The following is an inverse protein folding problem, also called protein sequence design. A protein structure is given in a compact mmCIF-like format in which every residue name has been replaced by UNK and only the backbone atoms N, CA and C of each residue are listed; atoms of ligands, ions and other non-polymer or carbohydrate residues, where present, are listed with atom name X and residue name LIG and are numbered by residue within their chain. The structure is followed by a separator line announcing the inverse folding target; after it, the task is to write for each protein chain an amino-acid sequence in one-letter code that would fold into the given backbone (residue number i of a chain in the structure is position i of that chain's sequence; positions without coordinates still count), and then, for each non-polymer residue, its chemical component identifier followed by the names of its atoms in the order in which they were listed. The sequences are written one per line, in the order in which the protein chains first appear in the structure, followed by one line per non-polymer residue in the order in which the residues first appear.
data_IF_940107818811
#
_entry.id   IF_940107818811
#
_cell.length_a   1.000
_cell.length_b   1.000
_cell.length_c   1.000
_cell.angle_alpha   90.00
_cell.angle_beta   90.00
_cell.angle_gamma   90.00
#
_symmetry.space_group_name_H-M   'P 1'
#
loop_
_entity.id
_entity.type
_entity.pdbx_description
1 polymer ?
#
# COMPACT_ATOMS: atom_id res chain seq x y z
N UNK A 1 -13.36 -42.26 -8.33
CA UNK A 1 -13.27 -40.44 -7.87
C UNK A 1 -11.41 -40.66 -7.54
N UNK A 2 -10.68 -40.26 -8.12
CA UNK A 2 -9.22 -40.45 -7.71
C UNK A 2 -8.83 -39.04 -6.97
N UNK A 3 -8.53 -38.72 -5.72
CA UNK A 3 -8.08 -38.10 -4.74
C UNK A 3 -6.73 -37.57 -5.21
N UNK A 4 -6.57 -36.24 -5.96
CA UNK A 4 -5.35 -35.84 -6.79
C UNK A 4 -4.46 -35.40 -5.04
N UNK A 5 -3.75 -36.27 -5.02
CA UNK A 5 -2.96 -35.61 -3.64
C UNK A 5 -2.16 -33.98 -3.92
N UNK A 6 -1.77 -32.95 -3.23
CA UNK A 6 -1.30 -32.07 -4.08
C UNK A 6 0.23 -32.41 -3.30
N UNK A 7 1.17 -32.02 -5.03
CA UNK A 7 2.31 -32.71 -4.89
C UNK A 7 2.89 -31.74 -3.64
N UNK A 8 4.09 -32.57 -3.19
CA UNK A 8 5.09 -31.74 -1.98
C UNK A 8 5.38 -30.75 -2.26
N UNK A 9 5.84 -30.24 -3.57
CA UNK A 9 6.45 -28.85 -4.09
C UNK A 9 5.31 -27.56 -3.91
N UNK A 10 4.21 -28.02 -3.56
CA UNK A 10 3.64 -26.74 -3.52
C UNK A 10 3.44 -26.43 -1.89
N UNK A 11 3.68 -27.50 -1.17
CA UNK A 11 3.51 -27.17 0.80
C UNK A 11 4.90 -26.70 1.14
N UNK A 12 6.33 -27.32 -0.01
CA UNK A 12 7.62 -26.31 0.32
C UNK A 12 7.83 -24.63 0.03
N UNK A 13 6.67 -24.38 -1.25
CA UNK A 13 7.10 -23.04 -1.50
C UNK A 13 6.41 -22.29 -0.81
N UNK A 14 4.92 -22.43 0.14
CA UNK A 14 4.33 -21.90 1.36
C UNK A 14 5.12 -21.75 2.49
N UNK A 15 6.33 -22.41 2.90
CA UNK A 15 6.64 -22.47 4.31
C UNK A 15 8.15 -20.95 3.76
N UNK A 16 8.47 -20.94 2.65
CA UNK A 16 9.54 -19.87 3.01
C UNK A 16 8.93 -18.31 2.42
N UNK A 17 7.66 -18.25 2.48
CA UNK A 17 7.18 -16.75 1.96
C UNK A 17 6.46 -16.61 3.51
N UNK A 18 6.24 -17.52 3.95
CA UNK A 18 5.69 -17.17 5.12
C UNK A 18 6.31 -16.11 5.92
N UNK A 19 7.68 -16.54 6.53
CA UNK A 19 8.59 -15.90 7.34
C UNK A 19 9.45 -14.43 6.87
N UNK A 20 8.79 -14.43 5.63
CA UNK A 20 9.22 -13.12 5.02
C UNK A 20 7.96 -11.69 5.31
N UNK A 21 6.94 -12.03 5.37
CA UNK A 21 5.83 -11.07 6.04
C UNK A 21 6.22 -10.81 7.21
N UNK A 22 6.39 -11.57 8.42
CA UNK A 22 6.97 -10.95 10.11
C UNK A 22 8.40 -10.03 9.44
N UNK A 23 9.15 -10.40 9.34
CA UNK A 23 10.72 -10.30 8.67
C UNK A 23 10.47 -8.87 8.59
N UNK A 24 9.70 -8.69 7.34
CA UNK A 24 9.58 -7.48 6.69
C UNK A 24 9.29 -6.12 7.43
N UNK A 25 8.36 -6.55 8.11
CA UNK A 25 7.26 -6.31 8.79
C UNK A 25 8.03 -5.31 9.82
N UNK A 26 9.10 -6.35 10.73
CA UNK A 26 9.60 -6.10 11.94
C UNK A 26 10.95 -5.23 11.28
N UNK A 27 11.43 -5.41 10.56
CA UNK A 27 12.60 -4.60 9.87
C UNK A 27 12.07 -3.27 9.60
N UNK A 28 11.18 -3.00 8.98
CA UNK A 28 10.00 -1.46 8.87
C UNK A 28 9.50 -1.11 9.90
N UNK A 29 9.28 -1.17 11.11
CA UNK A 29 9.13 -1.39 12.65
C UNK A 29 9.97 -0.79 13.09
N UNK A 30 11.22 -1.48 13.19
CA UNK A 30 12.62 -1.04 13.75
C UNK A 30 13.03 0.66 12.97
N UNK A 31 13.31 0.40 11.81
CA UNK A 31 13.26 1.73 11.32
C UNK A 31 12.60 2.91 11.05
N UNK A 32 11.31 2.53 11.31
CA UNK A 32 10.40 3.73 11.70
C UNK A 32 9.99 4.18 13.05
N UNK A 33 10.55 3.21 13.75
CA UNK A 33 11.25 3.32 15.02
C UNK A 33 12.07 4.30 15.99
N UNK A 34 13.07 4.29 14.33
CA UNK A 34 14.49 5.25 14.35
C UNK A 34 13.87 7.10 14.53
N UNK A 35 13.29 7.41 13.98
CA UNK A 35 12.21 8.36 13.61
C UNK A 35 11.56 9.37 15.04
N UNK A 36 10.95 8.18 15.82
CA UNK A 36 10.29 8.55 16.92
C UNK A 36 10.67 7.97 18.31
N UNK A 37 12.02 8.09 18.38
CA UNK A 37 13.14 7.19 19.68
C UNK A 37 12.22 5.59 20.35
N UNK A 38 11.47 5.41 19.28
CA UNK A 38 10.53 4.02 19.92
C UNK A 38 11.17 2.83 19.03
N UNK A 39 12.59 2.59 18.76
CA UNK A 39 12.87 1.40 18.10
C UNK A 39 12.71 -0.12 18.29
N UNK A 40 12.79 -0.27 19.38
CA UNK A 40 12.15 -1.39 19.79
C UNK A 40 11.03 -1.73 20.02
N UNK A 41 10.03 -1.18 20.62
CA UNK A 41 8.72 -0.85 20.71
C UNK A 41 7.56 -0.71 19.25
N UNK A 42 8.41 -0.33 17.94
CA UNK A 42 8.25 0.14 16.31
C UNK A 42 8.48 -1.18 16.29
N UNK A 43 9.45 -2.30 16.47
CA UNK A 43 9.85 -3.57 15.70
C UNK A 43 9.10 -4.22 16.07
N UNK A 44 8.94 -4.06 17.78
CA UNK A 44 8.00 -5.43 18.45
C UNK A 44 6.67 -5.34 17.61
N UNK A 45 5.96 -4.11 17.48
CA UNK A 45 4.59 -3.85 17.18
C UNK A 45 4.68 -4.24 15.63
N UNK A 46 5.80 -4.52 14.77
CA UNK A 46 5.97 -4.94 13.08
C UNK A 46 5.77 -6.41 13.61
N UNK A 47 6.88 -7.21 14.18
CA UNK A 47 6.72 -8.48 14.39
C UNK A 47 5.51 -8.66 14.71
N UNK A 48 4.47 -8.51 15.68
CA UNK A 48 3.32 -8.59 15.95
C UNK A 48 2.30 -8.79 15.23
N UNK A 49 2.32 -7.57 14.46
CA UNK A 49 1.52 -7.14 12.93
C UNK A 49 1.55 -8.41 11.85
N UNK A 50 2.93 -8.28 11.25
CA UNK A 50 3.51 -9.56 10.52
C UNK A 50 3.12 -10.68 10.77
N UNK A 51 3.07 -11.43 12.30
CA UNK A 51 2.87 -12.15 12.72
C UNK A 51 0.86 -12.43 12.45
N UNK A 52 0.34 -11.56 12.91
CA UNK A 52 -1.27 -11.55 12.71
C UNK A 52 -1.64 -11.29 11.15
N UNK A 53 -0.90 -10.69 10.16
CA UNK A 53 -1.34 -10.74 9.07
C UNK A 53 -0.46 -11.86 8.20
N UNK A 54 -0.02 -12.93 8.50
CA UNK A 54 0.68 -14.28 8.04
C UNK A 54 -0.58 -15.33 8.54
N UNK A 55 -1.09 -15.31 9.29
CA UNK A 55 -2.21 -16.15 10.35
C UNK A 55 -3.09 -15.56 9.81
N UNK A 56 -3.71 -14.38 9.76
CA UNK A 56 -5.18 -13.83 9.04
C UNK A 56 -5.27 -14.10 7.41
N UNK A 57 -4.02 -13.97 7.10
CA UNK A 57 -3.58 -14.19 5.36
C UNK A 57 -4.24 -15.35 5.15
N UNK A 58 -3.26 -16.62 6.20
CA UNK A 58 -3.38 -18.13 6.02
C UNK A 58 -4.65 -18.44 6.01
N UNK A 59 -5.54 -18.25 6.92
CA UNK A 59 -6.82 -18.68 7.44
C UNK A 59 -7.40 -17.95 6.05
N UNK A 60 -7.59 -16.60 5.87
CA UNK A 60 -8.79 -15.83 4.84
C UNK A 60 -8.06 -16.64 3.53
N UNK A 61 -6.76 -16.91 2.65
CA UNK A 61 -6.41 -17.75 1.92
C UNK A 61 -7.37 -19.05 1.44
N UNK A 62 -7.78 -19.70 2.78
CA UNK A 62 -8.45 -20.81 2.60
C UNK A 62 -9.95 -20.35 2.49
N UNK A 63 -10.27 -19.09 2.55
CA UNK A 63 -11.93 -18.82 2.48
C UNK A 63 -12.03 -18.44 1.16
N UNK A 64 -11.46 -17.72 1.25
CA UNK A 64 -11.33 -16.80 -0.52
C UNK A 64 -12.03 -15.92 -0.83
N UNK A 65 -12.55 -15.25 -1.80
CA UNK A 65 -13.67 -14.14 -2.22
C UNK A 65 -14.55 -15.46 -2.69
N UNK A 66 -16.01 -15.98 -2.17
CA UNK A 66 -16.54 -16.53 -2.30
C UNK A 66 -17.44 -16.62 -3.77
N UNK A 67 -17.33 -14.80 -3.51
CA UNK A 67 -17.93 -14.35 -4.78
C UNK A 67 -17.23 -13.38 -5.79
N UNK A 68 -17.69 -12.81 -6.53
CA UNK A 68 -16.91 -11.67 -7.87
C UNK A 68 -17.25 -10.31 -6.84
N UNK A 69 -18.36 -9.99 -6.40
CA UNK A 69 -18.31 -8.64 -5.16
C UNK A 69 -17.29 -8.62 -4.16
N UNK A 70 -17.02 -9.98 -3.51
CA UNK A 70 -15.91 -9.60 -2.19
C UNK A 70 -14.50 -9.96 -3.28
N UNK A 71 -14.19 -9.88 -3.98
CA UNK A 71 -13.22 -10.04 -4.88
C UNK A 71 -12.84 -8.34 -5.26
N UNK A 72 -13.55 -7.89 -5.68
CA UNK A 72 -14.15 -6.65 -6.53
C UNK A 72 -14.19 -5.36 -5.13
N UNK A 73 -14.58 -5.34 -3.88
CA UNK A 73 -14.68 -4.46 -2.97
C UNK A 73 -13.27 -3.91 -2.46
N UNK A 74 -12.29 -4.71 -2.35
CA UNK A 74 -11.17 -4.05 -1.86
C UNK A 74 -10.84 -3.03 -3.12
N UNK A 75 -10.55 -3.81 -4.30
CA UNK A 75 -10.45 -2.62 -5.54
C UNK A 75 -10.82 -1.98 -6.21
N UNK A 76 -12.30 -1.57 -5.71
CA UNK A 76 -13.38 -0.47 -5.74
C UNK A 76 -12.93 0.73 -4.56
N UNK A 77 -12.54 0.09 -3.48
CA UNK A 77 -12.64 1.20 -2.19
C UNK A 77 -10.74 1.33 -2.42
N UNK A 78 -10.07 0.85 -2.61
CA UNK A 78 -9.00 1.05 -2.89
C UNK A 78 -8.57 2.51 -3.96
N UNK A 79 -9.17 2.27 -5.35
CA UNK A 79 -8.80 2.84 -6.28
C UNK A 79 -9.26 4.56 -5.98
N UNK A 80 -10.85 4.78 -5.88
CA UNK A 80 -10.65 6.07 -4.94
C UNK A 80 -9.82 6.84 -4.33
N UNK A 81 -9.32 6.44 -3.13
CA UNK A 81 -8.79 6.28 -2.27
C UNK A 81 -7.32 6.75 -2.68
N UNK A 82 -6.78 5.61 -3.93
CA UNK A 82 -5.55 6.25 -4.85
C UNK A 82 -5.63 7.19 -5.25
N UNK A 83 -6.99 7.82 -5.96
CA UNK A 83 -6.78 8.97 -6.62
C UNK A 83 -6.78 10.46 -5.69
N UNK A 84 -7.20 10.02 -4.40
CA UNK A 84 -7.36 11.17 -3.31
C UNK A 84 -5.55 11.36 -3.06
N UNK A 85 -5.33 10.04 -3.15
CA UNK A 85 -3.65 10.33 -2.55
C UNK A 85 -2.96 11.13 -3.78
N UNK A 86 -3.16 10.66 -4.83
CA UNK A 86 -2.21 11.44 -6.06
C UNK A 86 -3.13 12.85 -6.36
N UNK A 87 -4.66 13.32 -6.54
CA UNK A 87 -4.83 14.48 -6.44
C UNK A 87 -4.32 15.17 -5.54
N UNK A 88 -4.56 14.56 -4.13
CA UNK A 88 -3.52 15.85 -2.82
C UNK A 88 -1.76 15.53 -3.08
N UNK A 89 -0.82 14.86 -3.73
CA UNK A 89 0.27 14.80 -3.92
C UNK A 89 0.10 15.77 -5.32
N UNK A 90 -0.85 15.79 -6.25
CA UNK A 90 -0.15 17.43 -7.48
C UNK A 90 -0.74 18.54 -6.37
N UNK A 91 -1.85 18.88 -5.93
CA UNK A 91 -1.85 19.58 -5.06
C UNK A 91 -0.67 20.04 -4.01
N UNK A 92 -0.06 18.97 -3.27
CA UNK A 92 0.70 19.26 -2.70
C UNK A 92 2.37 20.36 -3.88
N UNK A 93 2.34 19.44 -4.80
CA UNK A 93 3.49 20.27 -5.62
C UNK A 93 3.30 21.54 -6.41
N UNK A 94 2.02 21.71 -6.51
CA UNK A 94 1.53 22.61 -7.26
C UNK A 94 1.65 24.08 -5.91
N UNK A 95 1.21 23.12 -4.79
CA UNK A 95 1.51 24.52 -3.49
C UNK A 95 2.89 24.62 -3.27
N UNK A 96 3.52 23.40 -3.50
CA UNK A 96 5.00 23.90 -3.33
C UNK A 96 5.81 24.13 -4.62
N UNK A 97 5.70 25.02 -5.31
CA UNK A 97 6.48 24.80 -6.65
C UNK A 97 7.66 24.98 -6.54
N UNK A 98 8.20 25.41 -5.38
CA UNK A 98 9.69 25.80 -5.46
C UNK A 98 9.93 25.53 -3.75
N UNK A 99 12.01 25.79 -3.70
CA UNK A 99 11.93 25.28 -2.74
C UNK A 99 11.28 25.75 -0.99
N UNK A 100 11.37 27.50 -1.18
CA UNK A 100 10.75 28.06 -0.14
C UNK A 100 9.18 28.30 0.08
N UNK A 101 8.22 27.60 -1.23
CA UNK A 101 6.93 27.55 -0.64
C UNK A 101 6.67 25.69 -0.25
N UNK A 102 7.42 24.87 -0.51
CA UNK A 102 7.61 23.90 0.08
C UNK A 102 7.99 23.31 1.22
N UNK A 103 8.82 24.23 1.85
CA UNK A 103 9.21 24.25 3.25
C UNK A 103 8.20 24.99 3.95
N UNK A 104 7.81 26.25 3.64
CA UNK A 104 6.13 26.68 4.23
C UNK A 104 4.92 25.92 3.94
N UNK A 105 5.12 24.81 3.10
CA UNK A 105 3.85 23.77 3.35
C UNK A 105 4.42 22.38 4.31
N UNK A 106 5.26 22.10 3.91
CA UNK A 106 5.67 21.13 5.62
C UNK A 106 5.99 22.20 7.00
N UNK A 107 5.60 23.05 6.92
CA UNK A 107 5.68 23.36 7.89
C UNK A 107 4.16 23.60 8.73
N UNK A 108 3.24 23.44 7.74
CA UNK A 108 1.65 23.67 7.92
C UNK A 108 1.32 22.06 9.02
N UNK A 109 0.72 22.23 9.99
CA UNK A 109 0.12 21.48 11.24
C UNK A 109 -0.50 20.59 10.44
N UNK A 110 -1.12 20.36 9.34
CA UNK A 110 -2.12 19.63 8.36
C UNK A 110 -1.24 18.69 7.12
N UNK A 111 -0.25 19.18 7.24
CA UNK A 111 0.37 18.46 5.86
C UNK A 111 1.08 17.32 5.69
N UNK A 112 1.89 16.83 6.81
CA UNK A 112 2.28 15.28 7.13
C UNK A 112 0.78 14.71 8.12
N UNK A 113 -0.39 15.32 8.39
CA UNK A 113 -1.03 14.66 8.96
C UNK A 113 -1.82 14.14 7.67
N UNK A 114 -2.12 14.87 7.03
CA UNK A 114 -2.87 14.22 5.48
C UNK A 114 -2.44 13.33 4.85
N UNK A 115 -1.41 13.26 4.95
CA UNK A 115 -0.48 12.00 3.77
C UNK A 115 -0.19 10.73 4.94
N UNK A 116 0.10 10.88 6.42
CA UNK A 116 -0.28 10.10 7.19
C UNK A 116 -1.88 9.37 7.02
N UNK A 117 -2.91 10.03 7.45
CA UNK A 117 -4.03 10.02 7.39
C UNK A 117 -4.35 8.97 5.93
N UNK A 118 -4.08 9.35 5.12
CA UNK A 118 -4.53 8.33 4.50
C UNK A 118 -3.49 7.08 3.71
N UNK A 119 -2.19 7.08 3.67
CA UNK A 119 -1.53 6.03 3.51
C UNK A 119 -1.45 5.19 4.50
N UNK A 120 -2.17 5.70 5.86
CA UNK A 120 -1.88 3.99 6.80
C UNK A 120 -2.95 3.51 6.67
N UNK A 121 -4.15 3.81 6.19
CA UNK A 121 -5.28 2.40 5.62
C UNK A 121 -4.85 1.35 4.63
N UNK A 122 -4.18 2.16 3.28
CA UNK A 122 -3.67 1.75 2.63
C UNK A 122 -2.40 1.08 2.97
N UNK A 123 -1.62 0.77 3.62
CA UNK A 123 -0.81 0.35 4.20
C UNK A 123 -0.94 -0.63 4.92
N UNK A 124 -1.98 -0.77 5.92
CA UNK A 124 -2.03 -1.39 7.07
C UNK A 124 -3.34 -2.45 6.91
N UNK A 125 -4.60 -2.10 6.13
CA UNK A 125 -6.00 -2.62 5.96
C UNK A 125 -6.05 -3.13 4.54
N UNK A 126 -6.00 -2.06 3.38
CA UNK A 126 -6.48 -2.23 2.01
C UNK A 126 -6.09 -3.04 1.34
N UNK A 127 -4.46 -2.65 1.51
CA UNK A 127 -3.29 -3.39 0.21
C UNK A 127 -3.26 -4.96 0.79
N UNK A 128 -3.33 -5.53 1.80
CA UNK A 128 -3.50 -6.57 2.39
C UNK A 128 -4.58 -7.37 2.32
N UNK A 129 -6.02 -6.89 2.43
CA UNK A 129 -6.67 -7.18 2.12
C UNK A 129 -7.38 -7.63 0.79
N UNK A 130 -7.24 -6.38 0.04
CA UNK A 130 -7.26 -7.14 -1.20
C UNK A 130 -6.12 -8.23 -1.93
N UNK A 131 -4.84 -8.33 -1.61
CA UNK A 131 -4.37 -9.48 -2.13
C UNK A 131 -5.44 -10.74 -1.86
N UNK A 132 -5.00 -10.82 0.00
CA UNK A 132 -6.25 -11.93 0.34
C UNK A 132 -7.49 -12.32 -0.75
N UNK A 133 -8.35 -10.98 -0.53
CA UNK A 133 -9.59 -11.14 -1.26
C UNK A 133 -9.61 -11.80 -2.97
N UNK A 134 -7.92 -11.49 -3.67
CA UNK A 134 -8.31 -11.51 -4.90
C UNK A 134 -6.67 -12.62 -5.03
N UNK A 135 -6.43 -13.80 -4.56
CA UNK A 135 -5.29 -14.51 -3.53
C UNK A 135 -5.54 -15.70 -5.05
N UNK A 136 -7.03 -15.97 -5.01
CA UNK A 136 -6.89 -16.99 -5.92
C UNK A 136 -6.99 -16.48 -7.82
N UNK A 137 -7.26 -15.14 -7.91
CA UNK A 137 -6.90 -14.15 -9.07
C UNK A 137 -5.83 -14.12 -9.97
N UNK A 138 -5.08 -15.21 -10.36
CA UNK A 138 -3.72 -14.95 -10.34
C UNK A 138 -2.92 -13.90 -10.92
N UNK A 139 -4.02 -12.96 -12.52
CA UNK A 139 -3.94 -12.01 -13.26
C UNK A 139 -4.11 -10.98 -12.10
N UNK A 140 -4.94 -10.92 -11.18
CA UNK A 140 -5.14 -9.64 -10.46
C UNK A 140 -4.16 -9.92 -9.33
N UNK A 141 -3.70 -11.18 -8.59
CA UNK A 141 -3.02 -11.10 -7.47
C UNK A 141 -1.39 -10.51 -8.18
N UNK A 142 -0.70 -10.80 -8.88
CA UNK A 142 -0.06 -9.93 -10.02
C UNK A 142 0.31 -8.62 -9.91
N UNK A 143 -0.70 -7.97 -10.45
CA UNK A 143 -1.56 -6.58 -10.41
C UNK A 143 -1.16 -5.93 -9.05
N UNK A 144 -1.74 -6.62 -8.19
CA UNK A 144 -1.83 -6.30 -6.62
C UNK A 144 -0.69 -6.07 -6.42
N UNK A 145 0.90 -7.27 -6.14
CA UNK A 145 1.59 -7.36 -5.94
C UNK A 145 2.73 -6.32 -6.03
N UNK A 146 2.47 -6.13 -7.83
CA UNK A 146 3.38 -5.21 -8.42
C UNK A 146 3.03 -3.31 -7.36
N UNK A 147 1.82 -3.40 -7.44
CA UNK A 147 1.22 -2.01 -6.56
C UNK A 147 1.53 -1.70 -4.91
N UNK A 148 1.81 -3.24 -4.97
CA UNK A 148 1.93 -3.17 -3.26
C UNK A 148 3.83 -3.09 -3.10
N UNK A 149 3.91 -3.79 -4.25
CA UNK A 149 5.76 -3.78 -4.01
C UNK A 149 6.35 -2.15 -4.43
N UNK A 150 5.46 -1.24 -5.13
CA UNK A 150 5.89 -0.18 -5.90
C UNK A 150 5.44 0.78 -4.40
N UNK A 151 4.12 0.72 -3.50
CA UNK A 151 3.48 1.53 -2.47
C UNK A 151 5.25 1.26 -1.55
N UNK A 152 5.30 -0.15 -1.03
CA UNK A 152 6.08 -0.11 -0.03
C UNK A 152 7.51 0.42 0.24
N UNK A 153 8.37 -0.29 -1.26
CA UNK A 153 9.27 0.54 -1.65
C UNK A 153 9.28 1.67 -1.70
N UNK A 154 8.34 2.72 -2.10
CA UNK A 154 7.84 3.73 -1.91
C UNK A 154 8.38 4.44 -0.28
N UNK A 155 7.12 3.90 0.30
CA UNK A 155 7.37 4.09 1.65
C UNK A 155 8.47 4.11 2.81
N UNK A 156 9.44 2.67 2.28
CA UNK A 156 10.26 2.22 2.77
C UNK A 156 11.85 3.42 2.68
N UNK A 157 11.43 4.08 0.87
CA UNK A 157 12.43 5.35 0.65
C UNK A 157 11.67 6.59 1.64
N UNK A 158 10.87 6.91 1.40
CA UNK A 158 9.99 7.74 2.13
C UNK A 158 10.28 7.98 3.56
N UNK A 159 10.48 6.92 4.11
CA UNK A 159 10.50 6.61 5.77
C UNK A 159 12.71 6.86 5.95
N UNK A 160 12.87 7.03 5.01
CA UNK A 160 14.39 6.45 5.26
C UNK A 160 15.00 7.92 4.92
N UNK A 161 14.95 8.55 3.68
CA UNK A 161 15.30 9.80 3.29
C UNK A 161 14.68 10.87 3.52
N UNK A 162 13.06 10.97 3.37
CA UNK A 162 12.41 12.53 3.82
C UNK A 162 11.96 12.53 5.31
N UNK A 163 11.58 11.19 6.39
CA UNK A 163 10.58 11.61 6.99
C UNK A 163 11.62 12.24 8.41
N UNK A 164 12.87 11.91 8.33
CA UNK A 164 14.03 12.68 9.05
C UNK A 164 13.85 13.89 9.40
N UNK A 165 14.41 13.76 8.19
CA UNK A 165 14.49 15.88 7.71
C UNK A 165 13.42 16.26 7.78
N UNK A 166 12.34 15.72 7.29
CA UNK A 166 11.15 16.52 7.13
C UNK A 166 10.82 16.95 8.56
N UNK A 167 10.33 16.42 9.53
CA UNK A 167 10.42 16.20 11.08
C UNK A 167 11.01 17.26 11.58
N UNK A 168 12.62 17.22 11.78
CA UNK A 168 13.80 17.97 11.90
C UNK A 168 13.81 19.27 11.62
N UNK A 169 13.13 19.49 9.92
CA UNK A 169 12.84 20.89 9.78
C UNK A 169 11.67 21.66 10.23
N UNK A 170 10.80 20.74 10.34
CA UNK A 170 9.52 21.53 10.89
C UNK A 170 9.63 21.66 12.09
N UNK A 171 10.30 21.40 12.96
CA UNK A 171 10.76 21.54 14.44
C UNK A 171 11.89 22.88 14.33
N UNK A 172 12.56 22.90 13.30
CA UNK A 172 14.03 24.21 13.17
C UNK A 172 13.55 24.79 12.09
N UNK A 173 12.73 25.97 11.94
CA UNK A 173 12.41 26.54 10.73
C UNK A 173 13.87 27.01 10.15
N UNK A 174 14.62 27.94 10.89
CA UNK A 174 15.68 28.59 10.20
C UNK A 174 17.15 27.57 9.69
N UNK A 175 16.92 26.70 10.05
CA UNK A 175 17.98 25.59 9.55
C UNK A 175 17.55 25.44 8.02
N UNK A 176 16.19 24.45 8.39
CA UNK A 176 15.77 24.33 7.30
C UNK A 176 16.26 25.27 5.61
N UNK A 177 15.71 26.50 6.12
CA UNK A 177 16.41 27.27 4.99
C UNK A 177 17.47 27.36 4.56
N UNK A 178 18.89 26.71 5.28
CA UNK A 178 20.03 26.23 4.80
C UNK A 178 20.29 25.04 4.01
N UNK A 179 19.26 24.44 3.78
CA UNK A 179 19.15 23.35 2.73
C UNK A 179 18.14 23.58 1.68
N UNK A 180 18.30 24.76 1.16
CA UNK A 180 17.53 24.69 0.12
C UNK A 180 18.25 24.05 -1.05
N UNK A 181 19.46 23.88 -1.60
CA UNK A 181 19.45 22.58 -2.70
C UNK A 181 19.13 21.14 -2.28
N UNK A 182 19.06 20.79 -1.32
CA UNK A 182 18.61 19.44 -0.74
C UNK A 182 16.64 19.52 -0.95
N UNK A 183 16.26 20.51 -0.41
CA UNK A 183 14.69 20.52 -0.72
C UNK A 183 14.47 21.03 -2.30
N UNK A 184 15.49 21.51 -3.28
CA UNK A 184 15.31 21.60 -4.36
C UNK A 184 15.18 19.53 -5.21
N UNK A 185 15.98 19.18 -4.93
CA UNK A 185 16.35 17.50 -4.96
C UNK A 185 15.14 16.86 -4.32
N UNK A 186 14.68 16.98 -3.44
CA UNK A 186 13.00 16.66 -2.89
C UNK A 186 12.24 16.91 -3.51
N UNK A 187 11.84 18.04 -4.08
CA UNK A 187 10.76 18.32 -5.43
C UNK A 187 10.82 17.50 -6.59
N UNK A 188 12.32 17.55 -7.07
CA UNK A 188 12.45 16.87 -8.19
C UNK A 188 11.79 15.39 -7.69
N UNK A 189 12.65 14.52 -6.93
CA UNK A 189 12.66 12.80 -6.46
C UNK A 189 10.93 13.04 -5.66
N UNK A 190 10.14 13.76 -5.63
CA UNK A 190 8.42 13.81 -5.32
C UNK A 190 7.67 14.08 -6.11
N UNK A 191 8.40 14.42 -7.43
CA UNK A 191 7.71 14.51 -8.97
C UNK A 191 8.09 13.02 -9.39
N UNK A 192 8.93 12.42 -9.44
CA UNK A 192 9.43 11.64 -9.98
C UNK A 192 8.36 10.27 -9.29
N UNK A 193 8.34 10.55 -7.83
CA UNK A 193 7.72 9.47 -6.90
C UNK A 193 5.70 9.55 -7.51
N UNK A 194 5.56 10.72 -7.64
CA UNK A 194 4.08 11.20 -8.14
C UNK A 194 3.92 10.03 -9.43
N UNK A 195 4.70 10.64 -10.37
CA UNK A 195 4.56 10.20 -11.52
C UNK A 195 4.60 8.28 -11.14
N UNK A 196 5.33 7.51 -10.84
CA UNK A 196 5.79 6.34 -10.78
C UNK A 196 5.34 5.66 -9.85
N UNK A 197 5.06 5.92 -8.54
CA UNK A 197 4.14 5.19 -7.65
C UNK A 197 3.00 5.97 -7.53
N UNK A 198 2.59 7.06 -7.69
CA UNK A 198 0.76 7.52 -7.41
C UNK A 198 0.11 7.21 -8.69
N UNK A 199 0.40 7.70 -9.73
CA UNK A 199 0.00 7.27 -10.97
C UNK A 199 -0.02 6.09 -11.26
N UNK A 200 1.75 5.32 -11.16
CA UNK A 200 1.32 3.52 -11.18
C UNK A 200 0.76 3.21 -10.77
N UNK A 201 0.56 2.94 -9.32
CA UNK A 201 -0.43 2.60 -8.37
C UNK A 201 -2.09 2.48 -9.01
N UNK A 202 -2.61 3.87 -9.15
CA UNK A 202 -3.73 4.40 -9.47
C UNK A 202 -4.24 3.54 -11.30
N UNK A 203 -3.30 3.45 -12.08
CA UNK A 203 -3.07 2.38 -13.20
C UNK A 203 -3.65 1.21 -12.97
N UNK A 204 -2.80 -0.01 -12.09
CA UNK A 204 -2.69 -0.87 -11.66
C UNK A 204 -3.68 -1.66 -11.13
N UNK A 205 -4.35 -0.21 -10.23
CA UNK A 205 -5.56 -0.33 -9.56
C UNK A 205 -7.06 -0.71 -10.85
N UNK A 206 -6.59 0.63 -11.72
CA UNK A 206 -7.89 0.89 -12.80
C UNK A 206 -6.90 -0.79 -13.85
N UNK A 207 -6.61 -0.89 -14.14
CA UNK A 207 -6.14 -2.40 -15.14
C UNK A 207 -7.13 -3.25 -13.74
N UNK A 208 -6.74 -3.66 -12.80
CA UNK A 208 -7.16 -4.40 -12.02
C UNK A 208 -8.86 -4.41 -11.70
N UNK A 209 -9.22 -3.37 -11.90
CA UNK A 209 -11.01 -2.92 -11.41
C UNK A 209 -11.68 -3.50 -12.97
N UNK A 210 -10.96 -2.86 -13.75
CA UNK A 210 -11.91 -3.16 -15.59
C UNK A 210 -11.40 -4.18 -16.02
N UNK A 211 -10.73 -5.34 -15.43
CA UNK A 211 -10.23 -6.52 -15.73
C UNK A 211 -11.40 -7.40 -16.26
N UNK A 212 -12.18 -7.52 -17.66
CA UNK A 212 -12.94 -8.28 -18.24
C UNK A 212 -13.77 -9.67 -17.28
N UNK A 213 -12.83 -10.87 -16.62
CA UNK A 213 -13.17 -11.89 -15.96
C UNK A 213 -14.33 -11.15 -14.35
N UNK A 214 -13.85 -9.66 -14.41
CA UNK A 214 -14.44 -9.31 -12.82
C UNK A 214 -15.39 -8.58 -13.00
N UNK A 215 -15.82 -8.38 -14.38
CA UNK A 215 -17.09 -7.42 -14.53
C UNK A 215 -18.06 -8.05 -13.80
N UNK A 216 -19.05 -7.26 -12.51
CA UNK A 216 -19.94 -7.76 -12.54
C UNK A 216 -21.33 -7.76 -13.87
N UNK A 217 -21.46 -8.91 -14.39
CA UNK A 217 -22.46 -9.40 -15.33
C UNK A 217 -23.57 -8.95 -14.81
N UNK A 218 -24.73 -8.30 -14.67
CA UNK A 218 -25.98 -8.10 -14.39
C UNK A 218 -26.38 -9.13 -15.12
N UNK A 219 -26.92 -10.29 -14.51
CA UNK A 219 -27.08 -11.84 -15.07
C UNK A 219 -27.59 -12.66 -13.90
N UNK A 220 -28.30 -12.12 -13.19
CA UNK A 220 -29.04 -12.99 -12.48
C UNK A 220 -30.30 -13.44 -12.83
N UNK A 221 -30.16 -14.21 -14.66
CA UNK A 221 -31.01 -15.38 -15.20
C UNK A 221 -30.87 -16.23 -14.35
N UNK A 222 -32.12 -16.27 -13.65
CA UNK A 222 -32.05 -17.36 -12.54
C UNK A 222 -32.76 -18.46 -14.01
N UNK A 223 -32.24 -19.32 -13.90
CA UNK A 223 -32.93 -20.39 -14.35
C UNK A 223 -34.27 -20.78 -14.07
N UNK A 224 -35.30 -20.49 -14.94
CA UNK A 224 -37.04 -20.65 -14.68
C UNK A 224 -36.79 -21.99 -14.14
N UNK A 225 -36.98 -21.98 -12.98
CA UNK A 225 -37.28 -23.59 -12.70
C UNK A 225 -39.26 -23.50 -13.11
N UNK A 226 -38.59 -24.50 -14.30
CA UNK A 226 -40.07 -25.39 -14.67
C UNK A 226 -40.06 -26.55 -14.52
N UNK A 227 -41.60 -25.52 -13.16
CA UNK A 227 -42.18 -27.08 -12.12
C UNK A 227 -42.96 -27.31 -13.63
N UNK A 228 -42.70 -28.74 -14.08
CA UNK A 228 -43.33 -29.56 -14.91
C UNK A 228 -44.05 -30.84 -13.87
#
# INVERSE_FOLDING_TARGET
MQTVQPSDKQFQTMNGIGLTIPILSTTFGYISGYTIDQQLGMAGFGLLWGILVMLIASRISQVGARSIRQANTPVYIMLPLACIVLGGAILGHLAGPNPNAFLQLLQQSGYGLFFFTLHSPFEWILMPWALIANWHHPTRRRLLIIAAGIFYLGRVASALYFAPAALYWGQHPAEAVAHIDQVTLWIYLDFIRLIWQDVGIVVLMLIAALHPKFRLVNGDSRPERRHT
#
